data_IF_537694602522
#
_entry.id   IF_537694602522
#
_cell.length_a   1.000
_cell.length_b   1.000
_cell.length_c   1.000
_cell.angle_alpha   90.00
_cell.angle_beta   90.00
_cell.angle_gamma   90.00
#
_symmetry.space_group_name_H-M   'P 1'
#
loop_
_entity.id
_entity.type
_entity.pdbx_description
1 polymer ?
#
# COMPACT_ATOMS: atom_id res chain seq x y z
N UNK A 1 12.69 17.27 -30.57
CA UNK A 1 12.90 18.67 -31.15
C UNK A 1 13.97 19.79 -30.93
N UNK A 2 14.70 19.86 -29.53
CA UNK A 2 15.48 20.91 -29.28
C UNK A 2 16.85 20.59 -29.66
N UNK A 3 17.13 19.38 -30.72
CA UNK A 3 18.56 18.84 -31.02
C UNK A 3 18.23 19.01 -32.37
N UNK A 4 17.25 19.12 -33.04
CA UNK A 4 17.24 19.21 -34.78
C UNK A 4 17.25 20.81 -35.05
N UNK A 5 18.19 21.26 -36.53
CA UNK A 5 17.86 22.22 -36.70
C UNK A 5 16.47 22.88 -37.32
N UNK A 6 16.55 24.32 -36.55
CA UNK A 6 14.80 24.72 -37.07
C UNK A 6 15.07 25.90 -37.81
N UNK A 7 14.41 26.28 -39.17
CA UNK A 7 14.13 27.69 -39.33
C UNK A 7 13.90 28.64 -38.91
N UNK A 8 13.09 28.42 -38.09
CA UNK A 8 13.04 29.54 -37.25
C UNK A 8 13.69 30.20 -36.32
N UNK A 9 15.12 29.33 -35.93
CA UNK A 9 16.32 29.27 -35.53
C UNK A 9 16.94 29.60 -36.35
N UNK A 10 17.28 30.38 -37.31
CA UNK A 10 18.04 30.44 -38.90
C UNK A 10 19.08 28.76 -38.91
N UNK A 11 18.47 27.75 -38.88
CA UNK A 11 18.47 26.48 -38.97
C UNK A 11 20.04 26.28 -38.02
N UNK A 12 19.64 26.40 -36.78
CA UNK A 12 20.07 26.51 -35.54
C UNK A 12 19.46 25.19 -35.08
N UNK A 13 20.19 24.48 -33.81
CA UNK A 13 19.27 23.85 -32.72
C UNK A 13 19.33 24.90 -31.97
N UNK A 14 17.94 24.45 -31.45
CA UNK A 14 17.36 25.43 -30.11
C UNK A 14 18.25 25.25 -28.92
N UNK A 15 18.93 24.15 -28.26
CA UNK A 15 19.92 23.69 -27.40
C UNK A 15 20.82 24.58 -27.38
N UNK A 16 21.72 24.91 -29.02
CA UNK A 16 22.68 25.54 -28.88
C UNK A 16 22.75 27.21 -28.57
N UNK A 17 20.99 27.59 -28.51
CA UNK A 17 20.85 29.35 -28.64
C UNK A 17 20.40 28.89 -26.84
N UNK A 18 19.96 28.09 -26.33
CA UNK A 18 20.17 28.34 -24.76
C UNK A 18 20.90 27.76 -24.10
N UNK A 19 21.84 27.06 -24.51
CA UNK A 19 23.20 27.21 -24.07
C UNK A 19 23.91 28.46 -23.99
N UNK A 20 23.83 29.23 -24.91
CA UNK A 20 24.98 30.47 -24.86
C UNK A 20 24.19 31.27 -23.91
N UNK A 21 22.93 31.63 -23.41
CA UNK A 21 22.46 32.06 -22.24
C UNK A 21 23.22 31.81 -20.86
N UNK A 22 23.40 31.01 -21.05
CA UNK A 22 23.94 30.36 -19.64
C UNK A 22 23.24 30.06 -18.90
N UNK A 23 21.77 29.34 -18.80
CA UNK A 23 20.93 29.45 -17.94
C UNK A 23 21.20 28.64 -16.47
N UNK A 24 20.18 29.29 -15.52
CA UNK A 24 20.30 28.39 -14.59
C UNK A 24 19.09 27.38 -14.69
N UNK A 25 19.77 25.90 -14.80
CA UNK A 25 18.83 24.45 -14.50
C UNK A 25 18.25 24.37 -12.96
N UNK A 26 17.39 24.39 -13.23
CA UNK A 26 16.37 23.99 -12.27
C UNK A 26 15.78 22.44 -12.39
N UNK A 27 15.98 21.49 -11.22
CA UNK A 27 15.70 19.91 -11.78
C UNK A 27 15.13 19.38 -10.38
N UNK A 28 13.91 19.78 -10.56
CA UNK A 28 12.76 18.66 -9.71
C UNK A 28 12.60 17.37 -10.10
N UNK A 29 12.96 16.44 -8.82
CA UNK A 29 12.65 15.19 -8.52
C UNK A 29 13.95 14.59 -9.53
N UNK A 30 15.24 14.94 -9.11
CA UNK A 30 16.69 14.43 -10.00
C UNK A 30 16.40 13.29 -10.02
N UNK A 31 16.32 11.92 -9.28
CA UNK A 31 16.55 10.94 -9.18
C UNK A 31 15.63 10.15 -10.66
N UNK A 32 14.42 10.85 -10.74
CA UNK A 32 13.95 10.57 -12.20
C UNK A 32 14.42 10.42 -13.41
N UNK A 33 15.84 11.24 -13.48
CA UNK A 33 16.47 12.01 -14.57
C UNK A 33 17.94 11.59 -14.91
N UNK A 34 18.15 11.48 -13.65
CA UNK A 34 19.91 10.87 -13.43
C UNK A 34 20.74 9.70 -14.35
N UNK A 35 19.67 8.97 -15.41
CA UNK A 35 20.64 8.07 -16.14
C UNK A 35 22.03 8.88 -16.79
N UNK A 36 22.93 8.67 -16.93
CA UNK A 36 23.79 8.55 -17.98
C UNK A 36 24.08 9.09 -18.56
N UNK A 37 23.03 8.95 -19.93
CA UNK A 37 23.06 9.83 -21.02
C UNK A 37 22.05 11.25 -20.49
N UNK A 38 21.28 10.80 -19.91
CA UNK A 38 20.27 12.32 -18.98
C UNK A 38 21.81 13.24 -18.62
N UNK A 39 22.16 12.90 -17.47
CA UNK A 39 23.18 13.89 -17.36
C UNK A 39 24.17 14.39 -18.03
N UNK A 40 24.66 13.79 -19.40
CA UNK A 40 25.57 14.32 -20.59
C UNK A 40 24.32 14.91 -21.34
N UNK A 41 23.69 14.77 -21.81
CA UNK A 41 22.51 15.86 -22.18
C UNK A 41 22.45 17.25 -21.51
N UNK A 42 22.52 17.33 -19.87
CA UNK A 42 22.23 17.67 -19.47
C UNK A 42 22.86 18.94 -18.97
N UNK A 43 24.55 18.73 -19.44
CA UNK A 43 25.82 19.69 -19.47
C UNK A 43 25.52 19.83 -20.97
N UNK A 44 24.77 19.59 -22.04
CA UNK A 44 24.78 20.18 -23.34
C UNK A 44 24.32 21.98 -22.74
N UNK A 45 23.37 21.82 -22.11
CA UNK A 45 22.59 23.49 -21.52
C UNK A 45 23.90 24.48 -21.11
N UNK A 46 24.59 24.10 -21.07
CA UNK A 46 26.08 24.79 -20.51
C UNK A 46 25.51 25.41 -19.05
N UNK A 47 24.78 25.14 -17.92
CA UNK A 47 24.13 25.79 -17.41
C UNK A 47 25.25 26.93 -16.20
N UNK A 48 24.96 27.96 -16.05
CA UNK A 48 25.82 29.19 -14.93
C UNK A 48 25.68 27.99 -13.37
N UNK A 49 24.49 27.52 -13.26
CA UNK A 49 24.10 26.66 -11.68
C UNK A 49 23.15 25.76 -11.84
N UNK A 50 23.33 24.64 -11.38
CA UNK A 50 22.11 23.77 -11.32
C UNK A 50 21.48 23.49 -9.88
N UNK A 51 20.28 24.18 -9.91
CA UNK A 51 19.69 23.42 -8.77
C UNK A 51 18.52 22.65 -8.62
N UNK A 52 19.20 21.72 -7.53
CA UNK A 52 18.43 20.44 -7.57
C UNK A 52 17.49 20.27 -6.06
N UNK A 53 16.17 19.97 -6.49
CA UNK A 53 15.28 19.68 -5.58
C UNK A 53 14.64 18.50 -5.13
N UNK A 54 14.92 17.38 -4.33
CA UNK A 54 14.56 16.18 -3.85
C UNK A 54 14.28 16.35 -2.54
N UNK A 55 12.81 15.21 -2.23
CA UNK A 55 12.79 14.70 -1.03
C UNK A 55 13.79 13.24 -0.69
N UNK A 56 14.21 12.62 -1.82
CA UNK A 56 15.01 11.20 -1.88
C UNK A 56 15.82 11.42 -2.80
N UNK A 57 17.38 11.87 -2.51
CA UNK A 57 18.57 11.83 -3.11
C UNK A 57 19.04 10.32 -2.93
N UNK A 58 19.35 10.06 -3.99
CA UNK A 58 20.52 8.93 -3.95
C UNK A 58 21.59 9.39 -3.56
N UNK A 59 22.31 8.17 -2.25
CA UNK A 59 23.18 8.50 -1.73
C UNK A 59 24.78 8.95 -2.29
N UNK A 60 24.53 8.54 -3.38
CA UNK A 60 25.72 8.38 -4.74
C UNK A 60 25.32 9.41 -5.44
N UNK A 61 24.44 10.39 -5.35
CA UNK A 61 24.00 11.78 -5.86
C UNK A 61 23.58 13.15 -5.26
N UNK A 62 24.34 13.03 -3.55
CA UNK A 62 24.45 14.17 -3.23
C UNK A 62 25.64 15.54 -3.59
N UNK A 63 25.24 16.10 -3.90
CA UNK A 63 26.32 17.61 -4.27
C UNK A 63 26.16 18.92 -3.95
N UNK A 64 26.95 18.95 -3.30
CA UNK A 64 26.68 20.62 -2.61
C UNK A 64 25.55 21.15 -1.91
N UNK A 65 24.84 20.03 -0.91
CA UNK A 65 23.66 19.99 -0.50
C UNK A 65 23.65 21.21 0.44
N UNK A 66 22.80 22.32 0.35
CA UNK A 66 23.05 23.96 1.14
C UNK A 66 21.73 23.49 2.33
N UNK A 67 20.59 22.70 1.59
CA UNK A 67 19.33 22.68 2.70
C UNK A 67 18.85 21.31 2.99
N UNK A 68 18.30 21.31 4.00
CA UNK A 68 18.18 19.64 3.93
C UNK A 68 16.63 19.41 5.08
N UNK A 69 15.75 19.29 4.50
CA UNK A 69 14.42 19.14 5.30
C UNK A 69 13.63 17.77 5.18
N UNK A 70 14.03 16.57 5.95
CA UNK A 70 13.78 15.31 5.76
C UNK A 70 12.14 15.31 6.34
N UNK A 71 11.56 14.00 6.27
CA UNK A 71 9.92 13.78 6.85
C UNK A 71 10.22 13.77 8.34
N UNK A 72 11.30 13.25 8.78
CA UNK A 72 11.28 13.18 10.86
C UNK A 72 11.39 14.91 11.40
N UNK A 73 12.59 15.34 10.21
CA UNK A 73 13.21 16.86 10.96
C UNK A 73 11.52 17.74 10.80
N UNK A 74 11.00 17.56 9.53
CA UNK A 74 9.32 18.35 9.03
C UNK A 74 8.76 17.68 10.05
N UNK A 75 8.26 16.05 10.52
CA UNK A 75 7.23 15.96 11.30
C UNK A 75 8.19 16.53 13.12
N UNK A 76 9.24 16.58 13.27
CA UNK A 76 9.87 17.30 14.85
C UNK A 76 9.53 18.68 15.17
N UNK A 77 9.50 19.73 13.68
CA UNK A 77 9.04 21.14 13.52
C UNK A 77 7.67 21.08 13.59
N UNK A 78 6.92 20.59 13.48
CA UNK A 78 5.71 20.41 13.31
C UNK A 78 4.78 20.93 11.76
N UNK A 79 6.00 20.81 10.97
CA UNK A 79 5.61 21.36 9.14
C UNK A 79 4.36 20.21 8.82
N UNK A 80 4.73 19.06 9.04
CA UNK A 80 3.78 18.15 8.53
C UNK A 80 3.15 16.91 9.70
N UNK A 81 1.49 16.34 9.05
CA UNK A 81 1.22 15.62 9.94
C UNK A 81 1.55 14.43 10.19
N UNK A 82 1.44 13.58 11.69
CA UNK A 82 1.64 12.28 11.37
C UNK A 82 1.79 11.23 10.63
N UNK A 83 2.67 11.06 10.00
CA UNK A 83 2.58 9.68 9.71
C UNK A 83 2.09 8.21 10.45
N UNK A 84 1.08 8.05 10.20
CA UNK A 84 0.77 6.09 10.38
C UNK A 84 0.53 5.12 9.43
N UNK A 85 1.60 4.29 9.50
CA UNK A 85 1.66 3.07 8.65
C UNK A 85 0.33 2.23 9.63
N UNK A 86 -0.33 1.24 9.01
CA UNK A 86 -0.95 0.71 9.35
C UNK A 86 -0.36 -0.83 8.24
N UNK A 87 0.67 -1.68 8.52
CA UNK A 87 0.83 -2.79 8.06
C UNK A 87 -0.02 -3.96 8.22
N UNK A 88 -0.18 -4.63 6.88
CA UNK A 88 -0.38 -6.07 7.54
C UNK A 88 0.52 -6.68 7.64
N UNK A 89 0.80 -7.54 8.93
CA UNK A 89 1.45 -8.11 8.90
C UNK A 89 1.93 -10.05 8.56
N UNK A 90 2.33 -10.81 8.07
CA UNK A 90 2.24 -11.95 7.65
C UNK A 90 3.43 -12.34 8.40
N UNK A 91 2.22 -13.22 9.73
CA UNK A 91 2.93 -14.04 10.45
C UNK A 91 3.93 -15.24 10.06
N UNK A 92 4.83 -15.39 9.97
CA UNK A 92 5.50 -16.46 10.30
C UNK A 92 5.15 -17.84 9.09
N UNK A 93 4.94 -17.42 7.40
CA UNK A 93 4.49 -18.67 6.71
C UNK A 93 5.83 -19.23 6.53
N UNK A 94 5.40 -20.76 7.39
CA UNK A 94 6.13 -22.33 7.03
C UNK A 94 5.14 -21.95 5.96
N UNK A 95 5.39 -22.69 4.51
CA UNK A 95 4.47 -23.23 3.50
C UNK A 95 3.15 -24.26 3.85
N UNK A 96 2.82 -24.73 5.41
CA UNK A 96 2.24 -25.73 5.79
C UNK A 96 1.14 -24.68 6.67
N UNK A 97 1.26 -23.40 7.41
CA UNK A 97 0.32 -23.15 7.38
C UNK A 97 -1.14 -22.24 6.95
N UNK A 98 -1.99 -22.92 7.39
CA UNK A 98 -3.49 -22.54 6.83
C UNK A 98 -3.84 -21.51 7.42
N UNK A 99 -4.31 -20.60 5.89
CA UNK A 99 -5.26 -19.18 6.19
C UNK A 99 -6.08 -18.96 6.80
N UNK A 100 -5.48 -17.55 8.07
CA UNK A 100 -6.06 -17.18 8.95
C UNK A 100 -6.33 -15.99 8.85
N UNK A 101 -7.34 -14.91 8.11
CA UNK A 101 -7.25 -13.55 8.71
C UNK A 101 -7.95 -13.14 9.90
N UNK A 102 -7.86 -12.42 10.80
CA UNK A 102 -8.44 -11.76 11.97
C UNK A 102 -8.90 -10.68 11.21
N UNK A 103 -10.98 -10.31 10.84
CA UNK A 103 -11.28 -9.28 10.75
C UNK A 103 -11.87 -8.40 11.33
N UNK A 104 -12.07 -9.11 12.49
CA UNK A 104 -12.51 -8.11 13.72
C UNK A 104 -13.04 -9.07 15.24
N UNK A 105 -12.77 -7.96 16.32
CA UNK A 105 -13.08 -9.00 17.49
C UNK A 105 -14.17 -7.97 17.64
N UNK A 106 -15.50 -8.85 18.56
CA UNK A 106 -16.36 -7.98 18.77
C UNK A 106 -16.79 -8.05 20.02
N UNK A 107 -16.87 -7.10 20.70
CA UNK A 107 -17.77 -6.69 22.34
C UNK A 107 -18.81 -7.00 22.50
N UNK A 108 -19.35 -7.95 23.34
CA UNK A 108 -20.87 -7.47 23.63
C UNK A 108 -20.81 -7.55 25.12
N UNK A 109 -22.08 -8.00 25.45
CA UNK A 109 -22.30 -7.85 27.27
C UNK A 109 -21.96 -9.55 27.56
N UNK A 110 -21.67 -10.34 26.58
CA UNK A 110 -21.52 -11.74 26.75
C UNK A 110 -19.44 -11.74 26.36
N UNK A 111 -19.05 -12.96 26.63
CA UNK A 111 -17.98 -12.93 26.03
C UNK A 111 -17.56 -12.55 24.47
N UNK A 112 -16.08 -12.29 24.91
CA UNK A 112 -15.77 -11.44 23.37
C UNK A 112 -15.67 -12.42 22.26
N UNK A 113 -16.25 -12.52 20.85
CA UNK A 113 -15.76 -12.97 19.56
C UNK A 113 -15.22 -12.67 18.93
N UNK A 114 -14.64 -13.43 17.90
CA UNK A 114 -13.66 -12.86 16.40
C UNK A 114 -14.28 -13.15 15.08
N UNK A 115 -14.11 -12.14 14.47
CA UNK A 115 -14.79 -12.73 12.98
C UNK A 115 -12.83 -13.07 12.34
N UNK A 116 -13.75 -13.95 12.19
CA UNK A 116 -12.39 -14.80 11.44
C UNK A 116 -12.25 -15.15 9.83
N UNK A 117 -11.28 -14.91 9.21
CA UNK A 117 -11.80 -16.07 7.38
C UNK A 117 -10.70 -16.84 7.67
N UNK A 118 -11.24 -18.17 7.05
CA UNK A 118 -10.08 -18.85 7.05
C UNK A 118 -10.41 -19.91 5.87
N UNK A 119 -9.47 -21.22 5.88
CA UNK A 119 -10.64 -21.76 4.20
C UNK A 119 -11.07 -22.94 4.48
N UNK A 120 -11.81 -23.83 3.71
CA UNK A 120 -12.78 -24.70 4.18
C UNK A 120 -13.65 -25.71 3.15
N UNK A 121 -13.64 -26.45 2.91
CA UNK A 121 -13.06 -27.54 2.10
C UNK A 121 -14.76 -28.00 1.85
N UNK A 122 -15.17 -27.12 0.97
CA UNK A 122 -16.63 -27.70 0.28
C UNK A 122 -16.78 -28.51 -0.89
N UNK A 123 -17.82 -28.80 -1.32
CA UNK A 123 -18.28 -29.95 -2.36
C UNK A 123 -17.91 -29.53 -3.97
N UNK A 124 -17.71 -28.14 -3.85
CA UNK A 124 -17.37 -27.60 -5.17
C UNK A 124 -15.48 -27.14 -4.99
N UNK A 125 -14.70 -27.64 -3.53
CA UNK A 125 -13.64 -27.44 -4.02
C UNK A 125 -12.78 -26.23 -2.26
N UNK A 126 -11.52 -26.32 -2.49
CA UNK A 126 -11.28 -25.27 -1.64
C UNK A 126 -12.11 -23.59 -1.74
N UNK A 127 -12.80 -23.05 -0.58
CA UNK A 127 -13.03 -21.81 -0.60
C UNK A 127 -13.08 -21.26 0.84
N UNK A 128 -12.98 -19.74 1.06
CA UNK A 128 -12.59 -18.84 1.86
C UNK A 128 -13.92 -18.69 2.78
N UNK A 129 -14.04 -18.59 3.97
CA UNK A 129 -15.16 -18.55 4.59
C UNK A 129 -14.89 -17.88 5.62
N UNK A 130 -15.87 -16.87 6.24
CA UNK A 130 -15.82 -15.54 7.32
C UNK A 130 -17.12 -15.85 8.53
N UNK A 131 -16.39 -16.40 9.69
CA UNK A 131 -17.50 -16.89 10.62
C UNK A 131 -16.99 -16.29 12.34
N UNK A 132 -17.81 -15.75 12.79
CA UNK A 132 -17.91 -15.33 14.01
C UNK A 132 -17.86 -16.54 14.99
N UNK A 133 -16.64 -16.12 15.61
CA UNK A 133 -15.92 -17.33 16.30
C UNK A 133 -15.79 -17.07 18.20
N UNK A 134 -16.14 -17.86 19.10
CA UNK A 134 -15.80 -18.15 20.08
C UNK A 134 -14.38 -18.71 20.63
N UNK A 135 -14.78 -18.78 21.75
CA UNK A 135 -13.54 -19.78 23.04
C UNK A 135 -13.60 -21.08 22.78
N UNK A 136 -12.56 -22.21 22.15
CA UNK A 136 -12.27 -23.16 21.93
C UNK A 136 -12.58 -23.82 20.90
N UNK A 137 -13.34 -22.63 19.62
CA UNK A 137 -13.82 -22.88 18.47
C UNK A 137 -12.03 -23.94 17.49
N UNK A 138 -12.55 -24.98 17.10
CA UNK A 138 -11.73 -25.30 16.44
C UNK A 138 -11.97 -25.28 15.00
N UNK A 139 -10.66 -25.24 14.25
CA UNK A 139 -10.83 -24.61 12.68
C UNK A 139 -10.66 -25.69 11.80
N UNK A 140 -9.70 -26.75 12.29
CA UNK A 140 -9.58 -28.46 11.85
C UNK A 140 -11.26 -28.96 11.79
N UNK A 141 -11.99 -28.99 12.47
CA UNK A 141 -13.57 -29.37 12.73
C UNK A 141 -14.50 -28.75 11.89
N UNK A 142 -14.01 -27.04 11.35
CA UNK A 142 -15.07 -26.48 10.87
C UNK A 142 -14.38 -26.11 9.57
N UNK A 143 -13.51 -26.32 9.23
CA UNK A 143 -12.30 -26.74 7.81
C UNK A 143 -13.18 -27.35 6.72
N UNK A 144 -13.68 -28.73 7.18
CA UNK A 144 -13.76 -29.79 6.34
C UNK A 144 -12.31 -31.16 6.65
N UNK A 145 -12.19 -30.70 7.86
CA UNK A 145 -10.68 -31.64 8.12
C UNK A 145 -9.46 -31.08 7.62
N UNK A 146 -9.38 -29.84 6.95
CA UNK A 146 -7.92 -29.41 6.85
C UNK A 146 -6.91 -29.74 7.11
N UNK A 147 -5.84 -30.50 6.86
CA UNK A 147 -4.44 -30.97 7.40
C UNK A 147 -3.83 -29.67 8.06
N UNK A 148 -3.92 -28.46 7.27
CA UNK A 148 -2.91 -26.97 7.65
C UNK A 148 -3.55 -26.30 9.16
N UNK A 149 -4.78 -27.16 9.37
CA UNK A 149 -5.57 -26.30 10.99
C UNK A 149 -5.33 -27.50 11.82
N UNK A 150 -4.80 -28.97 11.78
CA UNK A 150 -4.96 -30.00 12.61
C UNK A 150 -3.66 -29.65 13.87
N UNK A 151 -2.94 -29.10 13.89
CA UNK A 151 -1.63 -28.57 14.54
C UNK A 151 -2.44 -27.41 15.52
N UNK A 152 -3.14 -27.27 16.13
CA UNK A 152 -3.42 -26.72 17.75
C UNK A 152 -4.33 -25.02 17.21
N UNK A 153 -5.10 -25.41 15.43
CA UNK A 153 -5.82 -24.41 15.56
C UNK A 153 -7.04 -24.08 16.15
N UNK A 154 -6.95 -24.07 17.20
CA UNK A 154 -7.92 -23.96 18.35
C UNK A 154 -8.11 -22.43 19.29
N UNK A 155 -9.49 -22.04 19.21
CA UNK A 155 -9.13 -20.32 20.02
C UNK A 155 -8.95 -20.81 21.34
N UNK A 156 -8.00 -19.88 21.81
CA UNK A 156 -7.19 -20.32 23.52
C UNK A 156 -7.75 -18.81 23.70
N UNK A 157 -7.49 -18.13 23.48
CA UNK A 157 -7.87 -16.54 23.61
C UNK A 157 -8.73 -15.66 23.34
N UNK A 158 -9.49 -14.45 23.34
CA UNK A 158 -10.03 -13.35 22.49
C UNK A 158 -10.04 -12.40 23.62
N UNK A 159 -8.56 -11.33 23.08
CA UNK A 159 -8.51 -10.37 23.73
C UNK A 159 -9.23 -8.99 22.91
N UNK A 160 -10.70 -8.60 23.87
CA UNK A 160 -11.27 -7.13 23.13
C UNK A 160 -10.36 -5.99 23.56
N UNK A 161 -9.20 -5.67 24.58
CA UNK A 161 -8.57 -4.83 24.93
C UNK A 161 -7.63 -4.53 23.87
N UNK A 162 -6.67 -5.37 23.65
CA UNK A 162 -6.03 -5.50 22.64
C UNK A 162 -6.07 -6.03 21.27
N UNK A 163 -7.56 -6.08 20.85
CA UNK A 163 -8.01 -6.74 19.72
C UNK A 163 -7.12 -7.55 18.84
N UNK A 164 -6.91 -9.05 19.65
CA UNK A 164 -5.94 -9.57 19.36
C UNK A 164 -6.94 -11.67 19.39
N UNK A 165 -6.46 -12.32 18.92
CA UNK A 165 -6.96 -13.72 19.13
C UNK A 165 -5.76 -14.59 19.58
N UNK A 166 -5.63 -15.42 20.11
CA UNK A 166 -4.18 -16.40 20.40
C UNK A 166 -4.90 -18.09 20.32
N UNK A 167 -4.66 -18.57 19.67
CA UNK A 167 -4.35 -20.24 19.20
C UNK A 167 -3.78 -21.05 20.05
N UNK A 168 -4.28 -22.43 20.38
CA UNK A 168 -3.33 -23.15 21.32
C UNK A 168 -2.19 -23.80 20.71
N UNK A 169 -1.56 -23.59 19.09
CA UNK A 169 -0.64 -23.03 19.07
C UNK A 169 0.50 -22.55 18.88
N UNK A 170 -0.18 -21.31 19.44
CA UNK A 170 0.65 -20.03 19.74
C UNK A 170 0.77 -19.07 18.48
N UNK A 171 0.05 -19.26 17.89
CA UNK A 171 -0.27 -18.11 16.79
C UNK A 171 -1.05 -17.01 17.70
N UNK A 172 -0.91 -16.08 17.24
CA UNK A 172 -1.04 -14.97 17.79
C UNK A 172 -1.41 -14.08 16.86
N UNK A 173 -2.67 -13.35 16.41
CA UNK A 173 -3.48 -12.91 15.44
C UNK A 173 -4.19 -10.94 15.73
N UNK A 174 -3.47 -9.64 15.64
CA UNK A 174 -4.24 -8.94 16.24
C UNK A 174 -5.31 -8.43 14.77
N UNK A 175 -6.38 -7.52 14.74
CA UNK A 175 -7.38 -7.56 13.94
C UNK A 175 -6.03 -6.45 12.60
N UNK A 176 -6.93 -7.19 11.79
CA UNK A 176 -6.19 -6.96 10.14
C UNK A 176 -5.00 -7.69 9.96
N UNK A 177 -4.63 -8.74 10.61
CA UNK A 177 -3.15 -9.83 10.57
C UNK A 177 -4.17 -10.74 9.66
N UNK A 178 -2.48 -11.05 9.21
CA UNK A 178 -3.36 -12.73 8.29
C UNK A 178 -2.14 -13.84 8.59
N UNK A 179 -2.46 -15.00 8.58
CA UNK A 179 -1.56 -16.05 8.72
C UNK A 179 -1.73 -16.89 7.93
N UNK A 180 -0.77 -17.64 7.43
CA UNK A 180 -0.72 -18.78 5.85
C UNK A 180 -0.42 -18.57 4.71
N UNK A 181 -0.92 -18.77 3.86
CA UNK A 181 -0.72 -18.67 2.70
C UNK A 181 -1.43 -18.08 2.06
N UNK A 182 -1.32 -16.68 1.58
CA UNK A 182 -1.89 -15.61 1.09
C UNK A 182 -1.55 -14.91 -0.59
N UNK A 183 -2.78 -15.54 -1.38
CA UNK A 183 -2.65 -15.10 -2.96
C UNK A 183 -2.10 -13.35 -3.04
N UNK A 184 -1.57 -12.81 -3.64
CA UNK A 184 -1.84 -11.29 -4.10
C UNK A 184 -3.07 -10.84 -3.84
N UNK A 185 -4.11 -11.33 -4.70
CA UNK A 185 -5.22 -11.04 -4.86
C UNK A 185 -5.86 -10.66 -3.49
N UNK A 186 -5.79 -11.56 -2.41
CA UNK A 186 -5.98 -11.79 -1.18
C UNK A 186 -5.79 -10.29 -0.53
N UNK A 187 -4.38 -10.61 -0.39
CA UNK A 187 -3.32 -9.34 0.09
C UNK A 187 -4.07 -7.90 -0.07
N UNK A 188 -4.17 -7.46 -1.40
CA UNK A 188 -4.69 -6.79 -1.75
C UNK A 188 -6.21 -6.49 -1.53
N UNK A 189 -7.48 -7.40 -1.34
CA UNK A 189 -8.45 -7.41 -1.09
C UNK A 189 -8.57 -7.13 0.44
N UNK A 190 -7.80 -7.49 1.41
CA UNK A 190 -7.35 -7.07 3.07
C UNK A 190 -6.92 -5.11 3.13
N UNK A 191 -5.85 -5.05 2.19
CA UNK A 191 -5.72 -3.90 2.02
C UNK A 191 -6.77 -2.69 1.89
N UNK A 192 -7.53 -2.92 0.74
CA UNK A 192 -8.50 -2.21 0.33
C UNK A 192 -9.39 -2.19 1.88
N UNK A 193 -10.15 -2.93 2.11
CA UNK A 193 -10.84 -3.57 3.26
C UNK A 193 -10.26 -2.14 4.59
N UNK A 194 -8.78 -2.52 4.86
CA UNK A 194 -8.79 -2.27 6.26
C UNK A 194 -8.28 -0.33 5.83
N UNK A 195 -8.28 -0.05 4.30
CA UNK A 195 -8.10 1.46 4.24
C UNK A 195 -9.92 1.75 4.19
N UNK A 196 -10.66 1.14 3.64
CA UNK A 196 -12.09 1.73 4.03
C UNK A 196 -12.76 1.69 5.46
N UNK A 197 -12.37 0.79 6.44
CA UNK A 197 -12.49 0.64 7.81
C UNK A 197 -11.69 2.18 8.60
N UNK A 198 -10.51 2.14 7.85
CA UNK A 198 -9.57 3.40 8.40
C UNK A 198 -10.33 4.51 8.02
N UNK A 199 -10.40 4.60 6.72
CA UNK A 199 -11.15 6.28 6.70
C UNK A 199 -12.73 6.45 7.34
N UNK A 200 -13.64 5.49 7.46
CA UNK A 200 -14.78 5.58 7.97
C UNK A 200 -14.54 5.76 9.36
N UNK A 201 -13.59 4.91 10.22
CA UNK A 201 -13.31 5.35 11.35
C UNK A 201 -12.98 6.54 11.78
N UNK A 202 -11.73 7.50 10.46
CA UNK A 202 -11.15 8.38 10.73
C UNK A 202 -12.47 9.94 10.55
N UNK A 203 -13.54 9.47 9.47
CA UNK A 203 -14.61 10.29 9.05
C UNK A 203 -15.39 10.55 10.43
N UNK A 204 -15.62 9.28 11.09
CA UNK A 204 -16.59 9.60 12.17
C UNK A 204 -16.12 10.55 13.05
N UNK A 205 -14.75 9.98 13.19
CA UNK A 205 -13.91 11.13 14.22
C UNK A 205 -14.05 12.40 13.98
N UNK A 206 -13.67 13.12 12.94
CA UNK A 206 -13.69 14.28 12.22
C UNK A 206 -14.86 14.95 11.79
N UNK A 207 -16.17 14.10 11.47
CA UNK A 207 -17.05 14.90 11.48
C UNK A 207 -17.87 15.98 11.73
N UNK A 208 -17.71 15.91 12.93
CA UNK A 208 -18.34 16.95 13.95
C UNK A 208 -17.29 18.46 13.85
N UNK A 209 -16.33 18.05 13.48
CA UNK A 209 -15.15 19.35 12.97
C UNK A 209 -15.36 20.16 11.60
N UNK A 210 -16.30 19.22 11.36
CA UNK A 210 -16.48 19.74 9.85
C UNK A 210 -15.23 19.97 8.26
N UNK A 211 -14.30 18.30 8.87
CA UNK A 211 -13.37 18.05 8.86
C UNK A 211 -13.45 16.75 7.36
N UNK A 212 -13.24 16.91 6.31
CA UNK A 212 -14.05 15.73 5.29
C UNK A 212 -12.67 14.74 5.35
N UNK A 213 -12.40 13.79 5.18
CA UNK A 213 -11.51 12.64 5.07
C UNK A 213 -11.72 12.43 3.46
N UNK A 214 -10.44 11.85 3.01
CA UNK A 214 -10.13 11.54 1.59
C UNK A 214 -9.47 10.38 1.36
N UNK A 215 -9.27 9.74 0.90
CA UNK A 215 -8.34 8.32 0.66
C UNK A 215 -7.91 8.22 -0.65
N UNK A 216 -7.06 8.01 -0.66
CA UNK A 216 -6.25 8.07 -2.27
C UNK A 216 -5.56 6.70 -2.24
N UNK A 217 -6.02 5.79 -3.24
CA UNK A 217 -5.55 4.24 -3.75
C UNK A 217 -4.59 4.56 -4.78
N UNK A 218 -3.58 4.60 -4.54
CA UNK A 218 -2.65 3.68 -5.87
C UNK A 218 -2.19 2.24 -6.35
N UNK A 219 -2.81 2.69 -7.24
CA UNK A 219 -2.74 1.55 -8.31
C UNK A 219 -1.46 1.44 -9.50
N UNK A 220 -1.12 -0.22 -9.50
CA UNK A 220 -0.29 -0.35 -10.93
C UNK A 220 -1.13 -0.40 -12.12
N UNK A 221 -2.17 -1.05 -12.43
CA UNK A 221 -2.98 -0.62 -13.74
C UNK A 221 -4.46 -0.46 -13.57
N UNK A 222 -4.54 0.92 -14.13
CA UNK A 222 -5.66 1.28 -14.76
C UNK A 222 -6.92 0.14 -15.33
N UNK A 223 -6.51 -1.28 -15.70
CA UNK A 223 -7.62 -2.20 -16.40
C UNK A 223 -8.15 -2.58 -15.43
N UNK A 224 -7.13 -2.88 -13.94
CA UNK A 224 -7.34 -3.46 -12.48
C UNK A 224 -8.54 -2.67 -11.76
N UNK A 225 -8.51 -1.68 -12.35
CA UNK A 225 -9.71 -0.48 -11.74
C UNK A 225 -11.12 -0.66 -13.02
N UNK A 226 -10.78 -0.54 -13.85
CA UNK A 226 -11.59 0.03 -14.99
C UNK A 226 -10.97 -0.49 -16.43
N UNK A 227 -12.38 -1.27 -16.87
CA UNK A 227 -12.07 -2.07 -17.82
C UNK A 227 -13.27 -1.66 -19.17
N UNK A 228 -12.46 -1.86 -20.55
CA UNK A 228 -13.48 -1.65 -21.62
C UNK A 228 -13.78 -2.68 -22.55
N UNK A 229 -15.18 -2.70 -22.82
CA UNK A 229 -15.23 -4.10 -23.88
C UNK A 229 -15.25 -3.60 -25.31
N UNK A 230 -15.07 -4.62 -25.88
CA UNK A 230 -14.70 -4.41 -27.93
C UNK A 230 -16.20 -2.94 -28.50
N UNK A 231 -17.22 -3.03 -27.66
CA UNK A 231 -17.98 -1.37 -28.00
C UNK A 231 -17.81 -0.46 -27.74
N UNK A 232 -16.60 0.04 -26.41
CA UNK A 232 -16.34 0.81 -25.71
C UNK A 232 -16.74 1.18 -24.48
N UNK A 233 -17.91 0.06 -24.10
CA UNK A 233 -18.66 0.57 -22.73
C UNK A 233 -17.82 0.35 -21.24
N UNK A 234 -17.44 0.90 -20.83
CA UNK A 234 -16.99 0.72 -19.32
C UNK A 234 -17.71 -0.32 -18.49
N UNK A 235 -16.51 -1.63 -17.37
CA UNK A 235 -17.13 -2.96 -16.73
C UNK A 235 -16.00 -2.23 -15.55
N UNK A 236 -16.39 -2.84 -14.54
CA UNK A 236 -15.38 -2.96 -13.49
C UNK A 236 -14.18 -3.89 -13.53
N UNK A 237 -12.79 -3.67 -12.90
CA UNK A 237 -12.10 -4.29 -12.69
C UNK A 237 -11.54 -4.74 -11.80
N UNK A 238 -10.59 -5.87 -11.65
CA UNK A 238 -10.93 -6.82 -10.36
C UNK A 238 -10.54 -6.00 -8.97
N UNK A 239 -10.08 -4.55 -9.22
CA UNK A 239 -9.85 -3.75 -7.34
C UNK A 239 -11.09 -3.09 -7.67
N UNK A 240 -12.12 -2.99 -8.35
CA UNK A 240 -13.30 -2.06 -8.14
C UNK A 240 -14.39 -2.99 -7.62
N UNK A 241 -14.21 -4.49 -7.88
CA UNK A 241 -15.55 -5.51 -7.44
C UNK A 241 -14.89 -5.91 -5.97
N UNK A 242 -13.38 -5.53 -5.61
CA UNK A 242 -13.24 -5.70 -4.27
C UNK A 242 -13.29 -4.78 -3.54
N UNK A 243 -13.91 -3.77 -4.06
CA UNK A 243 -14.22 -2.73 -3.17
C UNK A 243 -15.32 -2.13 -3.08
N UNK A 244 -16.31 -2.54 -3.61
CA UNK A 244 -18.02 -3.06 -3.53
C UNK A 244 -18.05 -4.09 -2.80
#
# INVERSE_FOLDING_TARGET
>A
RIYMKLDEFRSRRPIDIIAKTNPILIIDEPQSVEGKQTKERMKEFNPMITLRYSATHRADSIYNMVYRLDAMEAYNKRLVKKIVVKGITESGSTATDGFVYLESINLSKADPTATIQFDCKGKAGLRKVTRTVGLKFNLYDHSGNLDEYKDGYVVKEIDGRDNHIEFLNGVRLFAGDVVGKVDEDQLRRIQIRETILSHLERERQLFHKGIKVLSLFFIDEVDKYKCYDAAGQPYNGIYAEMFE
#
